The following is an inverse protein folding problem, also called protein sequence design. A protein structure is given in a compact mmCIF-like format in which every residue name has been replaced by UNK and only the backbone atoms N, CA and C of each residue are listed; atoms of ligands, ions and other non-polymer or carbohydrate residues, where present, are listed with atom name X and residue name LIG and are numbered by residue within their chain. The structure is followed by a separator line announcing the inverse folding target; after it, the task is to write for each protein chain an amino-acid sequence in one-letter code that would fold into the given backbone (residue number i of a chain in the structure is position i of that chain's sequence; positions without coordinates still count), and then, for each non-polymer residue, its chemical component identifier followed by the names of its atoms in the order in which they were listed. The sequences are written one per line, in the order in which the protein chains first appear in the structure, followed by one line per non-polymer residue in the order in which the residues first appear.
data_IF_037034948503
#
_entry.id   IF_037034948503
#
_cell.length_a   1.000
_cell.length_b   1.000
_cell.length_c   1.000
_cell.angle_alpha   90.00
_cell.angle_beta   90.00
_cell.angle_gamma   90.00
#
_symmetry.space_group_name_H-M   'P 1'
#
loop_
_entity.id
_entity.type
_entity.pdbx_description
1 polymer ?
#
# COMPACT_ATOMS: atom_id res chain seq x y z
N UNK A 1 -2.68 1.40 -16.36
CA UNK A 1 -3.82 2.78 -16.04
C UNK A 1 -3.72 3.26 -15.02
N UNK A 2 -3.96 4.17 -14.83
CA UNK A 2 -3.98 4.89 -13.21
C UNK A 2 -4.90 4.99 -12.41
N UNK A 3 -5.00 4.37 -10.87
CA UNK A 3 -6.00 4.40 -10.01
C UNK A 3 -6.38 5.77 -9.99
N UNK A 4 -8.16 5.88 -10.27
CA UNK A 4 -8.75 7.28 -9.74
C UNK A 4 -8.25 7.16 -8.23
N UNK A 5 -8.68 8.87 -7.75
CA UNK A 5 -8.93 8.85 -6.59
C UNK A 5 -9.69 7.97 -5.55
N UNK A 6 -10.85 7.87 -6.51
CA UNK A 6 -11.61 6.78 -5.50
C UNK A 6 -11.06 5.56 -5.34
N UNK A 7 -10.60 4.77 -6.07
CA UNK A 7 -9.77 3.79 -6.11
C UNK A 7 -8.98 3.84 -5.11
N UNK A 8 -7.73 5.04 -4.97
CA UNK A 8 -6.60 5.35 -4.25
C UNK A 8 -7.37 5.39 -2.30
N UNK A 9 -8.22 5.90 -2.61
CA UNK A 9 -8.88 6.56 -0.98
C UNK A 9 -9.60 4.73 -0.78
N UNK A 10 -9.79 3.94 -1.57
CA UNK A 10 -10.41 2.41 -1.15
C UNK A 10 -9.08 1.59 -0.69
N UNK A 11 -7.77 1.85 -1.51
CA UNK A 11 -6.71 1.13 -1.09
C UNK A 11 -6.34 1.28 0.08
N UNK A 12 -6.26 2.44 0.54
CA UNK A 12 -5.70 3.14 1.03
C UNK A 12 -7.03 2.44 2.86
N UNK A 13 -8.19 2.42 2.39
CA UNK A 13 -8.56 2.23 4.02
C UNK A 13 -8.35 0.57 4.03
N UNK A 14 -8.71 -0.33 2.92
CA UNK A 14 -7.76 -1.87 3.06
C UNK A 14 -6.29 -1.71 3.73
N UNK A 15 -5.21 -0.98 3.16
CA UNK A 15 -4.04 -1.02 4.25
C UNK A 15 -4.14 -0.44 5.51
N UNK A 16 -5.13 0.31 5.84
CA UNK A 16 -5.32 0.68 7.19
C UNK A 16 -5.57 -0.48 7.86
N UNK A 17 -6.45 -1.35 7.34
CA UNK A 17 -7.23 -2.06 8.01
C UNK A 17 -6.25 -3.74 8.48
N UNK A 18 -5.26 -3.45 7.40
CA UNK A 18 -4.21 -4.47 7.19
C UNK A 18 -2.93 -3.89 8.44
N UNK A 19 -3.24 -2.93 8.62
CA UNK A 19 -1.67 -2.38 9.20
C UNK A 19 -2.31 -2.39 11.05
N UNK A 20 -3.20 -1.94 10.89
CA UNK A 20 -3.89 -1.57 12.36
C UNK A 20 -3.83 -0.08 12.73
N UNK A 21 -4.29 0.34 13.57
CA UNK A 21 -3.93 1.36 14.80
C UNK A 21 -2.61 1.84 14.93
N UNK A 22 -1.78 0.64 15.57
CA UNK A 22 -0.62 0.48 15.79
C UNK A 22 0.39 1.04 14.66
N UNK A 23 -0.49 0.76 13.12
CA UNK A 23 0.63 0.59 12.23
C UNK A 23 0.92 1.50 11.59
N UNK A 24 0.17 2.36 11.75
CA UNK A 24 0.22 4.02 10.64
C UNK A 24 0.69 5.30 11.66
N UNK A 25 1.97 5.50 10.82
CA UNK A 25 1.91 7.14 10.52
C UNK A 25 0.57 7.92 10.37
N UNK A 26 0.22 8.64 10.84
CA UNK A 26 -0.96 9.08 10.29
C UNK A 26 -0.80 10.69 9.36
N UNK A 27 0.64 10.95 9.30
CA UNK A 27 1.09 12.31 8.70
C UNK A 27 1.21 12.77 7.31
N UNK A 28 0.77 11.64 6.19
CA UNK A 28 0.51 11.73 5.24
C UNK A 28 -0.28 10.77 4.10
N UNK A 29 -1.54 10.89 3.49
CA UNK A 29 -2.37 10.02 2.63
C UNK A 29 -1.60 8.93 1.36
N UNK A 30 -0.92 9.43 1.36
CA UNK A 30 0.00 8.76 0.56
C UNK A 30 1.34 9.50 0.08
N UNK A 31 3.01 8.84 0.33
CA UNK A 31 4.13 9.32 0.44
C UNK A 31 4.38 8.70 -1.16
N UNK A 32 5.07 9.89 -1.90
CA UNK A 32 5.70 9.44 -3.40
C UNK A 32 6.95 8.36 -2.92
N UNK A 33 6.96 7.33 -3.53
CA UNK A 33 7.91 6.24 -3.68
C UNK A 33 9.26 7.34 -4.49
N UNK A 34 10.32 7.69 -3.64
CA UNK A 34 11.76 7.36 -3.91
C UNK A 34 11.69 6.00 -4.23
N UNK A 35 12.89 5.62 -4.40
CA UNK A 35 13.69 3.77 -4.83
C UNK A 35 15.03 3.62 -3.83
N UNK A 36 14.74 4.88 -2.72
CA UNK A 36 15.74 4.91 -1.16
C UNK A 36 15.18 3.53 -0.55
N UNK A 37 16.24 3.26 0.18
CA UNK A 37 15.26 2.41 1.36
C UNK A 37 15.18 3.24 2.47
N UNK A 38 14.00 3.08 3.17
CA UNK A 38 13.65 3.68 4.12
C UNK A 38 13.09 2.56 4.75
N UNK A 39 13.77 2.16 6.13
CA UNK A 39 13.76 1.26 7.04
C UNK A 39 12.60 1.45 8.32
N UNK A 40 12.11 3.00 7.91
CA UNK A 40 11.30 3.37 9.15
C UNK A 40 9.78 3.75 8.57
N UNK A 41 9.26 3.75 7.35
CA UNK A 41 8.33 3.61 6.19
C UNK A 41 8.43 2.16 6.62
N UNK A 42 8.67 0.91 6.46
CA UNK A 42 8.58 -0.42 6.90
C UNK A 42 7.66 0.12 8.14
N UNK A 43 8.71 0.25 8.83
CA UNK A 43 8.39 -0.23 10.36
C UNK A 43 6.74 1.04 11.14
N UNK A 44 6.64 2.25 10.14
CA UNK A 44 5.83 3.09 10.59
C UNK A 44 4.50 2.79 9.54
N UNK A 45 3.85 1.63 8.52
CA UNK A 45 3.74 1.11 7.79
C UNK A 45 3.16 2.21 7.02
N UNK A 46 4.23 2.86 6.43
CA UNK A 46 3.64 4.04 5.30
C UNK A 46 2.90 3.29 4.22
N UNK A 47 2.25 4.35 3.37
CA UNK A 47 1.50 3.90 1.97
C UNK A 47 2.64 4.73 1.11
N UNK A 48 2.70 3.92 0.00
CA UNK A 48 3.51 4.67 -1.24
C UNK A 48 2.56 4.26 -2.31
N UNK A 49 3.38 5.68 -3.45
CA UNK A 49 2.36 6.39 -4.68
C UNK A 49 3.45 6.14 -5.30
N UNK A 50 3.18 5.46 -6.76
CA UNK A 50 4.14 5.94 -7.67
C UNK A 50 3.03 6.75 -8.74
N UNK A 51 4.10 7.63 -9.38
CA UNK A 51 3.58 9.10 -10.35
C UNK A 51 2.19 9.59 -10.56
N UNK A 52 1.81 10.69 -9.58
CA UNK A 52 0.63 11.12 -8.90
C UNK A 52 0.18 11.67 -10.12
N UNK A 53 -1.43 11.50 -10.55
CA UNK A 53 -1.95 12.19 -11.48
C UNK A 53 -2.35 13.29 -10.83
N UNK A 54 -3.19 14.34 -11.66
CA UNK A 54 -3.39 15.70 -11.59
C UNK A 54 -4.64 15.51 -10.76
N UNK A 55 -5.14 14.70 -10.86
CA UNK A 55 -6.67 14.10 -10.03
C UNK A 55 -6.70 13.72 -8.93
N UNK A 56 -5.48 13.90 -8.28
CA UNK A 56 -5.02 12.73 -6.87
C UNK A 56 -5.32 11.59 -7.32
N UNK A 57 -5.25 10.69 -8.43
CA UNK A 57 -4.93 9.66 -8.81
C UNK A 57 -3.26 9.07 -8.98
N UNK A 58 -3.01 8.16 -8.80
CA UNK A 58 -1.79 7.51 -8.58
C UNK A 58 -1.01 6.16 -9.80
N UNK A 59 -0.31 5.61 -10.70
CA UNK A 59 -0.47 4.86 -11.13
C UNK A 59 -0.21 3.42 -10.42
N UNK A 60 0.72 3.87 -9.13
CA UNK A 60 0.46 2.48 -8.02
C UNK A 60 0.35 3.29 -6.85
N UNK A 61 -0.42 2.27 -5.91
CA UNK A 61 0.26 2.76 -4.65
C UNK A 61 -0.18 0.97 -3.97
N UNK A 62 0.90 0.91 -2.79
CA UNK A 62 1.57 0.20 -2.48
C UNK A 62 1.48 -0.08 -0.67
N UNK A 63 2.03 -0.97 -0.09
CA UNK A 63 2.49 -1.14 1.54
C UNK A 63 3.70 -2.01 1.74
N UNK A 64 4.50 -1.91 1.81
CA UNK A 64 5.75 -2.66 2.21
C UNK A 64 5.53 -3.04 4.00
N UNK A 65 5.86 -4.14 4.15
CA UNK A 65 5.73 -5.38 5.25
C UNK A 65 6.81 -6.04 5.61
N UNK A 66 7.37 -6.27 6.65
CA UNK A 66 8.62 -7.12 6.88
C UNK A 66 8.33 -8.54 6.74
N UNK A 67 6.91 -8.59 7.09
CA UNK A 67 5.77 -10.10 7.32
C UNK A 67 4.21 -10.10 6.65
N UNK A 68 3.96 -10.54 6.02
CA UNK A 68 2.37 -11.01 5.69
C UNK A 68 2.05 -11.46 6.47
N UNK A 69 0.99 -11.76 7.43
CA UNK A 69 0.78 -12.30 8.41
C UNK A 69 -0.65 -12.14 8.21
N UNK A 70 -0.95 -14.29 8.32
CA UNK A 70 -2.05 -14.53 7.90
C UNK A 70 -3.03 -13.84 8.62
N UNK A 71 -3.64 -13.06 9.29
CA UNK A 71 -4.77 -11.72 9.38
C UNK A 71 -4.55 -10.88 8.18
N UNK A 72 -3.87 -10.55 8.55
CA UNK A 72 -3.92 -9.36 7.20
C UNK A 72 -3.37 -10.12 6.01
N UNK A 73 -3.08 -10.99 5.67
CA UNK A 73 -3.52 -12.06 4.28
C UNK A 73 -5.24 -12.01 4.01
N UNK A 74 -5.92 -12.26 5.38
CA UNK A 74 -7.43 -12.38 5.34
C UNK A 74 -7.92 -11.18 5.46
N UNK A 75 -7.91 -10.08 5.86
CA UNK A 75 -7.96 -8.61 5.45
C UNK A 75 -7.78 -8.35 3.68
N UNK A 76 -6.49 -8.78 3.11
CA UNK A 76 -6.33 -8.55 1.84
C UNK A 76 -7.25 -9.43 0.72
N UNK A 77 -7.46 -10.45 1.18
CA UNK A 77 -8.43 -11.18 0.03
C UNK A 77 -9.59 -11.14 0.50
N UNK A 78 -10.45 -10.43 1.52
CA UNK A 78 -11.61 -10.01 1.82
C UNK A 78 -11.70 -8.56 1.09
N UNK A 79 -10.69 -7.82 1.42
CA UNK A 79 -10.91 -6.24 0.51
C UNK A 79 -10.15 -6.18 -0.89
N UNK A 80 -9.56 -7.06 -1.67
CA UNK A 80 -8.86 -7.15 -2.96
C UNK A 80 -10.25 -6.60 -4.10
N UNK A 81 -11.12 -6.74 -3.92
CA UNK A 81 -12.52 -6.71 -5.11
C UNK A 81 -13.06 -5.57 -4.69
N UNK A 82 -13.14 -5.04 -3.86
CA UNK A 82 -13.49 -3.40 -3.90
C UNK A 82 -13.05 -2.59 -4.05
N UNK A 83 -11.00 -2.41 -4.46
CA UNK A 83 -10.38 -1.75 -5.25
C UNK A 83 -10.62 -2.19 -6.65
N UNK A 84 -11.23 -1.18 -7.61
CA UNK A 84 -11.15 -1.18 -8.76
C UNK A 84 -9.70 -1.54 -9.07
N UNK A 85 -9.30 -2.34 -10.04
CA UNK A 85 -8.13 -2.01 -10.28
C UNK A 85 -7.16 -3.29 -10.00
N UNK A 86 -5.72 -4.11 -11.18
CA UNK A 86 -5.40 -4.67 -10.64
C UNK A 86 -4.50 -4.83 -9.18
N UNK A 87 -4.48 -5.93 -8.36
CA UNK A 87 -3.49 -6.08 -7.23
C UNK A 87 -2.56 -6.57 -7.75
N UNK A 88 -1.38 -6.23 -6.98
CA UNK A 88 -0.47 -7.44 -6.40
C UNK A 88 0.19 -7.43 -5.41
N UNK A 89 0.83 -8.74 -5.46
CA UNK A 89 1.86 -8.67 -3.80
C UNK A 89 2.98 -9.21 -4.49
N UNK A 90 4.02 -8.88 -4.22
CA UNK A 90 5.67 -9.23 -4.77
C UNK A 90 6.11 -9.70 -3.42
N UNK A 91 7.16 -11.18 -3.90
CA UNK A 91 7.27 -11.66 -2.58
C UNK A 91 8.84 -10.87 -1.84
N UNK A 92 9.36 -11.27 -1.07
CA UNK A 92 10.22 -10.63 0.00
C UNK A 92 11.48 -9.83 -1.41
N UNK A 93 11.71 -8.78 -1.21
CA UNK A 93 12.68 -7.83 -1.98
C UNK A 93 14.47 -8.40 -1.43
N UNK A 94 15.09 -7.85 -1.72
CA UNK A 94 16.61 -8.02 -0.86
C UNK A 94 16.84 -7.31 0.52
N UNK A 95 15.85 -6.84 0.98
CA UNK A 95 15.60 -6.54 2.55
C UNK A 95 14.69 -7.06 3.16
N UNK A 96 14.00 -8.46 2.58
CA UNK A 96 13.61 -9.33 3.39
C UNK A 96 11.92 -8.48 3.16
N UNK A 97 11.58 -7.78 2.40
CA UNK A 97 10.24 -6.62 2.86
C UNK A 97 9.20 -7.28 1.35
N UNK A 98 8.06 -7.65 1.43
CA UNK A 98 6.98 -7.96 0.50
C UNK A 98 6.47 -6.37 0.78
N UNK A 99 5.90 -5.79 -0.80
CA UNK A 99 5.41 -5.40 -1.49
C UNK A 99 4.15 -5.19 -1.83
N UNK A 100 2.92 -4.86 -1.90
CA UNK A 100 1.51 -5.53 -1.71
C UNK A 100 0.66 -3.93 -2.14
N UNK A 101 -0.33 -4.37 -3.16
CA UNK A 101 -0.53 -3.14 -3.60
C UNK A 101 -1.49 -2.88 -5.11
N UNK A 102 -1.71 -1.91 -5.78
CA UNK A 102 -2.76 -2.09 -6.76
C UNK A 102 -1.76 -1.23 -8.22
N UNK A 103 -2.30 -1.46 -8.84
CA UNK A 103 -2.15 -0.52 -10.37
C UNK A 103 -3.37 -0.91 -11.13
#
# INVERSE_FOLDING_TARGET
MALCKQAVEKAWYLFRDMLGAEGMCINSFISEFDKSWDEDAVRTGHVFGVDRKYDDGWENVFIQLREFTPQQKEIWEKGIDTVPYSSFVHEPNQHGVWQIGFF
#
